data_IF_932766957817
#
_entry.id   IF_932766957817
#
_cell.length_a   1.000
_cell.length_b   1.000
_cell.length_c   1.000
_cell.angle_alpha   90.00
_cell.angle_beta   90.00
_cell.angle_gamma   90.00
#
_symmetry.space_group_name_H-M   'P 1'
#
loop_
_entity.id
_entity.type
_entity.pdbx_description
1 polymer ?
#
# COMPACT_ATOMS: atom_id res chain seq x y z
N UNK A 1 11.23 30.56 -32.72
CA UNK A 1 11.75 29.65 -32.75
C UNK A 1 11.88 29.42 -30.96
N UNK A 2 11.06 28.40 -29.99
CA UNK A 2 10.50 28.39 -28.80
C UNK A 2 11.59 27.69 -28.02
N UNK A 3 11.47 28.08 -26.93
CA UNK A 3 12.51 27.22 -25.43
C UNK A 3 11.77 25.99 -25.09
N UNK A 4 11.09 25.27 -25.90
CA UNK A 4 10.44 24.10 -25.92
C UNK A 4 10.89 23.06 -26.91
N UNK A 5 11.99 23.52 -28.12
CA UNK A 5 12.62 22.64 -29.11
C UNK A 5 13.80 22.48 -27.73
N UNK A 6 14.31 22.64 -27.19
CA UNK A 6 15.82 23.05 -26.15
C UNK A 6 15.53 21.80 -24.97
N UNK A 7 14.32 21.12 -24.75
CA UNK A 7 14.09 20.59 -23.87
C UNK A 7 13.76 19.68 -24.29
N UNK A 8 13.86 18.74 -25.10
CA UNK A 8 13.25 18.20 -26.31
C UNK A 8 14.49 17.20 -26.60
N UNK A 9 15.19 18.21 -26.80
CA UNK A 9 17.05 17.82 -27.35
C UNK A 9 17.80 17.09 -26.31
N UNK A 10 17.50 17.88 -24.82
CA UNK A 10 17.81 17.37 -23.73
C UNK A 10 17.88 16.49 -23.14
N UNK A 11 16.65 15.79 -23.21
CA UNK A 11 15.93 14.78 -22.89
C UNK A 11 16.51 13.80 -23.64
N UNK A 12 16.42 13.37 -25.21
CA UNK A 12 17.48 12.55 -25.74
C UNK A 12 18.61 12.10 -25.56
N UNK A 13 19.42 13.35 -24.97
CA UNK A 13 20.78 13.23 -25.07
C UNK A 13 21.09 12.72 -23.45
N UNK A 14 20.21 12.95 -22.09
CA UNK A 14 20.60 12.35 -21.20
C UNK A 14 20.13 10.57 -20.63
N UNK A 15 19.50 10.28 -21.85
CA UNK A 15 18.55 8.80 -21.94
C UNK A 15 19.65 8.15 -22.92
N UNK A 16 20.69 8.59 -23.55
CA UNK A 16 21.49 7.83 -24.46
C UNK A 16 22.02 6.69 -23.53
N UNK A 17 22.75 7.23 -21.97
CA UNK A 17 23.89 6.66 -21.70
C UNK A 17 23.14 4.81 -21.10
N UNK A 18 21.74 5.01 -21.04
CA UNK A 18 21.17 3.95 -19.93
C UNK A 18 20.93 3.06 -20.81
N UNK A 19 20.75 2.77 -22.41
CA UNK A 19 20.45 1.57 -23.25
C UNK A 19 21.64 0.87 -24.02
N UNK A 20 22.88 1.55 -23.58
CA UNK A 20 23.90 0.85 -24.29
C UNK A 20 24.89 -0.23 -23.23
N UNK A 21 23.93 -0.12 -22.50
CA UNK A 21 24.58 -1.62 -21.43
C UNK A 21 23.92 -3.01 -22.41
N UNK A 22 24.18 -3.46 -23.01
CA UNK A 22 24.02 -4.53 -24.02
C UNK A 22 24.68 -5.27 -23.51
N UNK A 23 24.36 -6.26 -22.87
CA UNK A 23 24.54 -7.57 -22.44
C UNK A 23 25.91 -7.79 -23.44
N UNK A 24 27.07 -7.67 -22.63
CA UNK A 24 28.22 -8.66 -22.58
C UNK A 24 28.15 -9.54 -21.45
N UNK A 25 27.75 -10.91 -22.04
CA UNK A 25 28.10 -11.91 -20.62
C UNK A 25 29.51 -12.22 -20.40
N UNK A 26 29.76 -10.97 -20.40
CA UNK A 26 31.56 -10.84 -19.50
C UNK A 26 31.32 -12.23 -18.65
N UNK A 27 32.55 -13.03 -18.45
CA UNK A 27 32.47 -13.69 -17.37
C UNK A 27 32.14 -13.15 -16.04
N UNK A 28 31.66 -13.35 -15.18
CA UNK A 28 31.49 -12.93 -13.94
C UNK A 28 32.74 -12.85 -13.40
N UNK A 29 33.35 -11.34 -13.03
CA UNK A 29 34.82 -11.22 -12.67
C UNK A 29 34.94 -11.47 -10.99
N UNK A 30 34.75 -12.41 -11.03
CA UNK A 30 34.93 -12.95 -9.35
C UNK A 30 35.57 -12.08 -8.51
N UNK A 31 35.31 -11.26 -7.52
CA UNK A 31 35.92 -10.48 -7.12
C UNK A 31 37.25 -11.43 -6.18
N UNK A 32 38.34 -10.73 -6.40
CA UNK A 32 39.50 -11.71 -5.71
C UNK A 32 39.68 -12.16 -4.33
N UNK A 33 38.34 -11.37 -3.36
CA UNK A 33 38.56 -11.43 -2.29
C UNK A 33 37.13 -12.24 -1.48
N UNK A 34 36.41 -12.11 -2.80
CA UNK A 34 35.54 -13.11 -1.37
C UNK A 34 35.95 -14.52 -0.97
N UNK A 35 35.68 -14.70 0.31
CA UNK A 35 36.66 -15.55 1.23
C UNK A 35 35.95 -17.34 0.61
N UNK A 36 34.88 -16.91 0.23
CA UNK A 36 34.06 -17.99 0.06
C UNK A 36 33.86 -18.29 -1.36
N UNK A 37 34.69 -17.85 -2.70
CA UNK A 37 34.75 -18.21 -3.78
C UNK A 37 35.25 -18.97 -4.33
N UNK A 38 35.24 -20.41 -5.08
CA UNK A 38 35.53 -21.24 -5.45
C UNK A 38 35.61 -22.08 -6.65
N UNK A 39 36.04 -22.75 -7.41
CA UNK A 39 36.10 -23.91 -8.40
C UNK A 39 36.54 -24.70 -8.51
N UNK A 40 35.34 -25.87 -9.20
CA UNK A 40 36.05 -27.72 -9.40
C UNK A 40 35.75 -27.76 -10.58
N UNK A 41 36.13 -28.44 -11.29
CA UNK A 41 36.55 -29.14 -12.30
C UNK A 41 36.15 -30.65 -12.04
N UNK A 42 34.87 -31.26 -12.82
CA UNK A 42 34.99 -32.21 -13.05
C UNK A 42 34.84 -33.51 -14.37
N UNK A 43 35.27 -34.11 -14.75
CA UNK A 43 35.71 -34.70 -16.48
C UNK A 43 34.97 -36.14 -16.21
N UNK A 44 34.51 -37.15 -17.76
CA UNK A 44 34.31 -37.71 -17.72
C UNK A 44 34.39 -38.42 -19.17
N UNK A 45 34.05 -39.96 -19.62
CA UNK A 45 34.26 -40.10 -20.89
C UNK A 45 32.87 -40.93 -20.46
N UNK A 46 32.08 -40.41 -22.17
CA UNK A 46 31.28 -40.99 -22.21
C UNK A 46 31.29 -42.25 -23.55
N UNK A 47 30.66 -43.45 -23.21
CA UNK A 47 31.14 -44.83 -24.13
C UNK A 47 29.24 -44.29 -25.07
N UNK A 48 29.12 -45.11 -26.17
CA UNK A 48 27.87 -44.77 -26.49
C UNK A 48 26.85 -45.79 -25.98
N UNK A 49 25.70 -45.46 -25.99
CA UNK A 49 24.47 -46.06 -25.15
C UNK A 49 24.93 -46.03 -23.82
N UNK A 50 26.38 -45.57 -22.96
CA UNK A 50 26.36 -45.49 -21.58
C UNK A 50 26.78 -44.33 -21.34
N UNK A 51 25.41 -43.78 -20.28
CA UNK A 51 25.45 -42.51 -19.54
C UNK A 51 26.71 -42.27 -18.52
N UNK A 52 27.34 -40.87 -18.76
CA UNK A 52 28.52 -40.62 -17.45
C UNK A 52 28.08 -39.97 -16.21
N UNK A 53 28.22 -40.67 -15.31
CA UNK A 53 27.98 -39.96 -14.34
C UNK A 53 28.74 -39.29 -13.72
N UNK A 54 28.39 -38.12 -13.03
CA UNK A 54 29.95 -37.43 -12.28
C UNK A 54 28.99 -36.71 -11.05
N UNK A 55 29.64 -36.67 -9.95
CA UNK A 55 29.29 -35.71 -8.29
C UNK A 55 29.95 -34.28 -8.66
N UNK A 56 28.93 -33.70 -9.07
CA UNK A 56 29.62 -31.75 -8.58
C UNK A 56 29.16 -31.60 -6.97
N UNK A 57 29.92 -31.88 -6.59
CA UNK A 57 30.12 -30.96 -4.91
C UNK A 57 29.92 -29.50 -4.64
N UNK A 58 28.56 -28.52 -4.46
CA UNK A 58 28.87 -27.20 -4.39
C UNK A 58 28.68 -27.12 -3.24
N UNK A 59 29.57 -26.24 -2.25
CA UNK A 59 29.36 -26.10 -0.73
C UNK A 59 27.88 -25.41 -0.91
N UNK A 60 27.07 -25.74 0.53
CA UNK A 60 25.61 -25.07 0.95
C UNK A 60 25.90 -23.43 1.00
N UNK A 61 25.10 -22.68 0.34
CA UNK A 61 25.09 -21.34 0.47
C UNK A 61 25.82 -20.60 -0.58
N UNK A 62 26.42 -21.51 -1.66
CA UNK A 62 27.22 -21.44 -2.97
C UNK A 62 26.22 -20.89 -4.17
N UNK A 63 26.65 -19.88 -4.74
CA UNK A 63 25.98 -19.49 -6.04
C UNK A 63 27.16 -20.12 -7.26
N UNK A 64 26.45 -20.50 -8.49
CA UNK A 64 27.05 -20.62 -9.31
C UNK A 64 27.19 -19.28 -10.41
N UNK A 65 28.37 -18.65 -10.46
CA UNK A 65 28.63 -17.56 -11.31
C UNK A 65 28.98 -17.74 -12.89
N UNK A 66 30.06 -19.04 -12.74
CA UNK A 66 30.09 -19.51 -14.25
C UNK A 66 30.32 -20.74 -14.21
N UNK A 67 30.04 -21.65 -15.51
CA UNK A 67 29.90 -23.12 -15.76
C UNK A 67 29.70 -22.91 -17.15
N UNK A 68 31.32 -23.38 -17.40
CA UNK A 68 31.23 -24.06 -18.81
C UNK A 68 31.66 -25.36 -19.16
N UNK A 69 30.93 -26.09 -19.82
CA UNK A 69 31.20 -27.19 -20.57
C UNK A 69 31.70 -27.33 -21.65
N UNK A 70 32.86 -28.11 -21.60
CA UNK A 70 33.94 -28.39 -22.75
C UNK A 70 33.78 -30.24 -22.76
N UNK A 71 33.51 -30.15 -24.84
CA UNK A 71 33.97 -31.61 -24.82
C UNK A 71 34.80 -31.92 -26.18
N UNK A 72 35.45 -33.08 -26.29
CA UNK A 72 36.51 -33.11 -27.36
C UNK A 72 35.88 -34.39 -28.15
N UNK A 73 35.87 -34.31 -29.43
CA UNK A 73 35.69 -35.42 -30.05
C UNK A 73 36.74 -35.49 -30.81
N UNK A 74 37.17 -36.56 -31.10
CA UNK A 74 38.21 -37.00 -32.92
C UNK A 74 37.79 -36.63 -34.30
N UNK A 75 37.74 -35.61 -34.73
CA UNK A 75 36.91 -35.42 -35.59
C UNK A 75 37.07 -36.43 -37.15
N UNK A 76 38.34 -37.22 -37.03
CA UNK A 76 38.64 -38.00 -38.18
C UNK A 76 38.04 -39.09 -38.27
N UNK A 77 37.29 -39.91 -37.16
CA UNK A 77 36.44 -41.10 -37.40
C UNK A 77 35.50 -41.10 -36.69
N UNK A 78 34.68 -39.90 -36.19
CA UNK A 78 33.29 -39.60 -35.55
C UNK A 78 32.52 -38.57 -36.62
N UNK A 79 32.02 -39.05 -37.86
CA UNK A 79 31.14 -38.09 -38.75
C UNK A 79 30.63 -37.47 -37.55
N UNK A 80 29.52 -36.32 -37.12
CA UNK A 80 29.00 -36.07 -36.56
C UNK A 80 27.52 -36.42 -37.82
N UNK A 81 26.36 -36.87 -37.28
CA UNK A 81 24.99 -37.02 -38.26
C UNK A 81 24.80 -35.57 -38.38
N UNK A 82 24.70 -35.75 -40.12
CA UNK A 82 24.12 -34.84 -41.02
C UNK A 82 25.01 -34.17 -41.91
N UNK A 83 26.17 -35.04 -42.13
CA UNK A 83 27.25 -34.57 -43.48
C UNK A 83 26.82 -35.46 -44.28
N UNK A 84 25.18 -34.44 -44.74
CA UNK A 84 24.71 -34.74 -46.34
C UNK A 84 24.06 -33.54 -46.69
N UNK A 85 25.21 -32.39 -47.15
CA UNK A 85 25.06 -31.33 -47.87
C UNK A 85 23.73 -29.84 -47.57
N UNK A 86 22.91 -29.87 -46.04
CA UNK A 86 22.33 -29.47 -45.65
C UNK A 86 22.20 -29.41 -43.77
N UNK A 87 22.84 -27.89 -43.65
CA UNK A 87 23.03 -27.76 -42.32
C UNK A 87 24.16 -27.78 -41.42
N UNK A 88 25.12 -27.09 -40.86
CA UNK A 88 25.74 -28.02 -40.07
C UNK A 88 25.03 -27.59 -38.32
N UNK A 89 24.34 -29.38 -38.62
CA UNK A 89 23.92 -29.38 -36.82
C UNK A 89 25.28 -29.43 -35.55
N UNK A 90 24.97 -28.26 -35.35
CA UNK A 90 25.71 -27.97 -33.76
C UNK A 90 26.03 -29.27 -32.98
N UNK A 91 27.08 -29.64 -32.90
CA UNK A 91 27.50 -30.60 -31.98
C UNK A 91 26.53 -30.24 -30.25
N UNK A 92 25.58 -31.28 -30.04
CA UNK A 92 25.12 -31.21 -29.11
C UNK A 92 25.61 -32.21 -27.90
N UNK A 93 25.01 -32.09 -26.31
CA UNK A 93 25.30 -32.70 -25.52
C UNK A 93 24.06 -32.88 -24.26
N UNK A 94 23.56 -34.14 -24.07
CA UNK A 94 22.82 -34.20 -23.31
C UNK A 94 22.96 -34.18 -21.74
N UNK A 95 22.28 -33.94 -21.18
CA UNK A 95 22.46 -33.10 -19.69
C UNK A 95 21.02 -33.22 -18.94
N UNK A 96 21.19 -34.65 -18.29
CA UNK A 96 19.60 -35.12 -18.09
C UNK A 96 18.77 -35.34 -19.15
N UNK A 97 17.66 -34.62 -18.90
CA UNK A 97 17.11 -34.22 -20.36
C UNK A 97 16.63 -32.85 -21.10
N UNK A 98 18.22 -32.51 -20.88
CA UNK A 98 17.95 -30.92 -21.63
C UNK A 98 19.11 -31.25 -22.14
N UNK A 99 19.27 -31.14 -23.74
CA UNK A 99 19.92 -30.55 -24.67
C UNK A 99 21.04 -29.11 -25.03
N UNK A 100 22.27 -29.11 -24.59
CA UNK A 100 23.10 -28.41 -24.44
C UNK A 100 23.59 -28.42 -26.04
N UNK A 101 23.70 -27.31 -26.72
CA UNK A 101 24.68 -27.38 -28.19
C UNK A 101 25.74 -26.27 -28.39
N UNK A 102 26.70 -26.65 -28.56
CA UNK A 102 27.93 -25.71 -28.86
C UNK A 102 27.29 -24.48 -28.83
N UNK A 103 28.39 -23.54 -28.32
CA UNK A 103 28.11 -22.22 -28.72
C UNK A 103 29.61 -21.64 -29.52
N UNK A 104 30.62 -22.39 -29.13
CA UNK A 104 31.62 -22.02 -29.96
C UNK A 104 32.75 -23.46 -29.93
N UNK A 105 33.79 -23.35 -31.41
CA UNK A 105 34.48 -24.44 -32.00
C UNK A 105 35.78 -23.98 -31.51
N UNK A 106 36.74 -24.58 -30.91
CA UNK A 106 38.10 -24.66 -31.16
C UNK A 106 38.72 -25.54 -31.77
N UNK A 107 38.95 -25.43 -32.94
CA UNK A 107 39.97 -26.47 -33.58
C UNK A 107 41.42 -26.33 -33.22
N UNK A 108 42.29 -27.63 -32.84
CA UNK A 108 43.30 -28.20 -32.60
C UNK A 108 43.82 -29.27 -33.05
N UNK A 109 45.56 -29.51 -32.91
CA UNK A 109 45.94 -30.18 -33.79
C UNK A 109 45.65 -31.75 -32.91
N UNK A 110 44.95 -31.64 -31.74
CA UNK A 110 44.03 -33.04 -31.24
C UNK A 110 42.88 -33.56 -31.46
N UNK A 111 42.44 -32.37 -32.71
CA UNK A 111 40.69 -32.69 -32.58
C UNK A 111 40.23 -31.24 -32.18
N UNK A 112 38.61 -31.20 -32.05
CA UNK A 112 38.02 -29.90 -32.27
C UNK A 112 37.64 -30.20 -31.07
N UNK A 113 37.10 -29.06 -30.15
CA UNK A 113 36.55 -28.58 -28.81
C UNK A 113 35.80 -27.91 -28.45
N UNK A 114 34.37 -28.56 -28.45
CA UNK A 114 32.87 -27.49 -28.30
C UNK A 114 33.13 -26.86 -27.46
N UNK A 115 32.17 -25.95 -26.93
CA UNK A 115 32.13 -25.12 -25.75
C UNK A 115 30.83 -24.51 -25.40
N UNK A 116 29.93 -25.05 -24.45
CA UNK A 116 29.05 -24.18 -24.05
C UNK A 116 28.56 -23.76 -22.83
N UNK A 117 28.24 -22.02 -22.63
CA UNK A 117 28.21 -21.85 -21.04
C UNK A 117 26.75 -22.04 -20.73
N UNK A 118 26.84 -22.90 -19.35
CA UNK A 118 25.79 -23.82 -18.86
C UNK A 118 25.65 -22.91 -17.42
N UNK A 119 25.77 -21.57 -17.34
CA UNK A 119 25.38 -20.76 -15.82
C UNK A 119 24.12 -21.17 -15.29
N UNK A 120 23.04 -20.85 -16.53
CA UNK A 120 21.79 -20.85 -15.60
C UNK A 120 21.06 -21.80 -15.89
N UNK A 121 21.48 -22.74 -16.64
CA UNK A 121 21.03 -23.95 -17.05
C UNK A 121 21.24 -24.82 -15.80
N UNK A 122 22.54 -24.93 -15.09
CA UNK A 122 22.98 -25.53 -14.11
C UNK A 122 22.35 -26.22 -13.19
N UNK A 123 21.88 -24.96 -12.39
CA UNK A 123 20.69 -25.75 -11.60
C UNK A 123 19.65 -26.73 -11.40
N UNK A 124 18.74 -26.41 -12.93
CA UNK A 124 18.18 -26.87 -13.61
C UNK A 124 18.41 -28.54 -13.97
N UNK A 125 19.89 -28.56 -14.03
CA UNK A 125 20.45 -29.76 -14.31
C UNK A 125 20.96 -30.55 -13.30
N UNK A 126 21.23 -30.31 -12.21
CA UNK A 126 21.21 -31.14 -10.97
C UNK A 126 20.20 -32.02 -10.20
N UNK A 127 20.62 -33.37 -10.01
CA UNK A 127 19.58 -34.35 -9.57
C UNK A 127 18.68 -33.46 -8.08
N UNK A 128 17.96 -33.83 -7.96
CA UNK A 128 17.05 -33.51 -6.89
C UNK A 128 18.21 -33.18 -5.46
N UNK A 129 19.04 -34.08 -5.35
CA UNK A 129 20.36 -33.95 -4.26
C UNK A 129 21.28 -32.74 -4.61
N UNK A 130 21.26 -31.90 -5.38
CA UNK A 130 21.93 -30.95 -5.58
C UNK A 130 23.06 -31.40 -6.12
N UNK A 131 23.45 -32.75 -6.42
CA UNK A 131 25.28 -32.76 -6.19
C UNK A 131 25.64 -33.85 -7.45
N UNK A 132 24.41 -34.35 -7.85
CA UNK A 132 25.08 -35.23 -8.98
C UNK A 132 23.89 -34.70 -10.64
N UNK A 133 25.42 -35.04 -11.41
CA UNK A 133 25.11 -34.52 -13.13
C UNK A 133 25.30 -35.77 -13.94
N UNK A 134 24.33 -36.02 -14.88
CA UNK A 134 24.53 -37.39 -15.59
C UNK A 134 24.27 -36.85 -17.16
N UNK A 135 25.35 -36.99 -17.76
CA UNK A 135 25.70 -36.47 -18.90
C UNK A 135 25.65 -37.84 -20.26
N UNK A 136 24.22 -37.84 -20.55
CA UNK A 136 24.15 -38.62 -21.76
C UNK A 136 24.52 -38.32 -23.21
N UNK A 137 25.31 -39.28 -23.71
CA UNK A 137 26.34 -39.32 -24.78
C UNK A 137 25.48 -39.70 -25.80
N UNK A 138 24.31 -39.20 -26.82
CA UNK A 138 23.59 -39.57 -27.45
C UNK A 138 23.71 -39.14 -29.06
N UNK A 139 24.76 -39.83 -29.32
CA UNK A 139 25.61 -39.89 -30.85
C UNK A 139 24.30 -40.62 -31.63
N UNK A 140 23.23 -40.51 -32.19
CA UNK A 140 22.89 -41.38 -32.90
C UNK A 140 23.49 -41.49 -34.62
N UNK A 141 24.54 -42.02 -34.53
CA UNK A 141 25.44 -42.20 -35.36
C UNK A 141 26.90 -42.82 -35.62
N UNK A 142 27.43 -43.99 -35.87
CA UNK A 142 27.98 -44.82 -36.51
C UNK A 142 29.32 -45.24 -35.72
N UNK A 143 29.53 -46.33 -35.25
CA UNK A 143 30.98 -46.79 -34.86
C UNK A 143 31.12 -46.91 -33.43
N UNK A 144 31.70 -48.23 -32.81
CA UNK A 144 31.76 -48.48 -30.98
C UNK A 144 32.77 -47.30 -30.81
N UNK A 145 33.61 -46.54 -31.61
CA UNK A 145 34.96 -45.94 -31.04
C UNK A 145 34.76 -44.73 -31.04
N UNK A 146 33.85 -43.99 -30.59
CA UNK A 146 33.88 -42.82 -30.24
C UNK A 146 33.41 -42.36 -28.86
N UNK A 147 34.88 -42.63 -28.17
CA UNK A 147 34.85 -41.96 -26.73
C UNK A 147 34.60 -40.41 -27.19
N UNK A 148 33.95 -39.83 -26.05
CA UNK A 148 34.12 -38.67 -25.91
C UNK A 148 34.35 -38.40 -24.56
N UNK A 149 35.31 -37.46 -24.42
CA UNK A 149 35.82 -36.55 -23.21
C UNK A 149 34.99 -35.61 -23.14
N UNK A 150 34.71 -35.23 -21.76
CA UNK A 150 33.83 -33.89 -21.64
C UNK A 150 34.28 -33.71 -20.08
N UNK A 151 34.65 -31.97 -20.09
CA UNK A 151 35.04 -31.49 -18.75
C UNK A 151 34.08 -30.52 -18.45
N UNK A 152 33.08 -30.31 -17.27
CA UNK A 152 32.49 -28.93 -16.58
C UNK A 152 33.08 -28.39 -15.59
N UNK A 153 33.55 -27.19 -15.92
CA UNK A 153 34.26 -26.33 -14.91
C UNK A 153 32.99 -25.55 -14.36
N UNK A 154 32.84 -25.09 -12.84
CA UNK A 154 32.20 -24.64 -12.36
C UNK A 154 32.67 -23.71 -11.42
N UNK A 155 32.49 -22.39 -11.50
CA UNK A 155 33.00 -21.50 -10.17
C UNK A 155 31.77 -20.79 -9.37
N UNK A 156 32.24 -20.79 -7.99
CA UNK A 156 30.82 -20.30 -7.52
C UNK A 156 31.42 -19.17 -6.04
N UNK A 157 30.43 -18.26 -5.95
CA UNK A 157 30.45 -16.86 -4.52
C UNK A 157 29.65 -17.69 -3.76
N UNK A 158 29.84 -16.99 -2.51
CA UNK A 158 28.63 -16.85 -2.11
C UNK A 158 27.78 -15.77 -1.96
N UNK A 159 26.61 -16.97 -1.95
CA UNK A 159 25.86 -15.97 -2.24
C UNK A 159 25.01 -15.29 -0.89
N UNK A 160 24.05 -14.27 -1.23
CA UNK A 160 23.69 -13.23 -0.88
C UNK A 160 22.17 -12.93 -0.57
N UNK A 161 21.04 -14.48 -0.37
CA UNK A 161 19.63 -14.17 -0.03
C UNK A 161 19.44 -12.86 0.35
N UNK A 162 18.38 -12.16 0.34
CA UNK A 162 17.69 -11.17 0.57
C UNK A 162 16.42 -10.81 0.22
N UNK A 163 15.34 -10.81 0.79
CA UNK A 163 14.07 -10.49 0.45
C UNK A 163 13.46 -8.66 0.95
N UNK A 164 12.80 -8.65 0.27
CA UNK A 164 12.01 -6.68 0.89
C UNK A 164 10.48 -7.30 0.51
N UNK A 165 9.78 -6.63 1.83
CA UNK A 165 8.18 -6.36 1.56
C UNK A 165 7.64 -5.00 1.47
N UNK A 166 7.15 -4.45 0.72
CA UNK A 166 6.29 -3.11 1.27
C UNK A 166 4.76 -3.46 1.65
N UNK A 167 4.44 -2.77 2.54
CA UNK A 167 2.57 -3.08 2.86
C UNK A 167 2.13 -1.54 2.37
N UNK A 168 0.75 -1.30 2.46
CA UNK A 168 -0.28 -0.10 1.59
C UNK A 168 -1.56 -0.83 2.36
N UNK A 169 -2.63 0.09 2.63
CA UNK A 169 -3.86 0.11 2.81
C UNK A 169 -4.89 0.88 2.04
N UNK A 170 -6.28 0.25 1.76
CA UNK A 170 -6.88 0.98 1.18
C UNK A 170 -7.90 0.66 1.76
N UNK A 171 -9.32 1.76 1.50
CA UNK A 171 -8.66 3.00 1.89
C UNK A 171 -7.48 3.40 2.46
N UNK A 172 -7.04 4.75 2.40
CA UNK A 172 -6.01 5.17 2.76
C UNK A 172 -6.72 5.50 4.50
N UNK A 173 -7.38 6.19 4.40
CA UNK A 173 -8.45 6.85 6.29
C UNK A 173 -9.71 5.77 6.20
N UNK A 174 -9.68 6.10 7.35
CA UNK A 174 -11.07 5.04 7.90
C UNK A 174 -11.05 4.89 9.43
N UNK A 175 -12.02 4.55 10.06
CA UNK A 175 -12.57 4.31 11.55
C UNK A 175 -12.29 3.34 11.56
N UNK A 176 -11.54 2.95 13.11
CA UNK A 176 -11.53 1.53 13.44
C UNK A 176 -12.40 0.24 12.96
N UNK A 177 -12.60 -0.74 12.42
CA UNK A 177 -13.71 -1.46 12.07
C UNK A 177 -14.01 -1.12 10.60
N UNK A 178 -13.83 -0.51 9.99
CA UNK A 178 -14.12 -0.26 8.26
C UNK A 178 -13.54 -1.24 7.61
N UNK A 179 -13.79 -1.99 6.58
CA UNK A 179 -13.79 -2.61 5.70
C UNK A 179 -12.42 -1.53 4.79
N UNK A 180 -11.23 -2.48 4.86
CA UNK A 180 -10.17 -2.22 4.23
C UNK A 180 -9.46 -3.29 3.35
N UNK A 181 -9.17 -3.08 2.33
CA UNK A 181 -8.24 -4.13 1.35
C UNK A 181 -6.44 -3.73 1.78
N UNK A 182 -5.49 -4.74 2.06
CA UNK A 182 -4.55 -4.47 2.55
C UNK A 182 -3.50 -5.49 1.76
N UNK A 183 -2.69 -4.80 0.81
CA UNK A 183 -1.66 -4.43 -0.15
C UNK A 183 0.00 -4.22 -0.05
N UNK A 184 0.55 -6.18 -0.16
CA UNK A 184 1.84 -6.40 0.09
C UNK A 184 2.69 -6.77 -1.90
N UNK A 185 3.95 -6.18 -1.35
CA UNK A 185 4.70 -6.11 -2.86
C UNK A 185 6.09 -6.89 -1.94
N UNK A 186 6.34 -8.24 -2.50
CA UNK A 186 6.83 -8.80 -2.20
C UNK A 186 8.07 -9.36 -3.31
N UNK A 187 9.46 -8.81 -3.02
CA UNK A 187 10.95 -8.74 -3.69
C UNK A 187 11.97 -9.26 -3.15
N UNK A 188 12.18 -9.70 -4.34
CA UNK A 188 13.18 -10.95 -4.16
C UNK A 188 14.62 -9.96 -4.07
N UNK A 189 15.52 -9.41 -2.95
CA UNK A 189 16.59 -8.06 -3.48
C UNK A 189 17.73 -8.94 -3.43
N UNK A 190 18.00 -10.47 -2.89
CA UNK A 190 19.23 -10.61 -2.99
C UNK A 190 19.67 -11.79 -4.80
N UNK A 191 20.94 -11.99 -4.62
CA UNK A 191 21.46 -13.02 -5.89
C UNK A 191 21.01 -14.10 -6.30
N UNK A 192 20.35 -14.92 -5.03
CA UNK A 192 19.74 -16.08 -5.36
C UNK A 192 18.28 -16.43 -5.49
N UNK A 193 17.55 -17.29 -6.28
CA UNK A 193 15.85 -18.17 -6.12
C UNK A 193 15.48 -17.72 -4.47
N UNK A 194 14.33 -17.83 -4.24
CA UNK A 194 14.02 -17.86 -2.80
C UNK A 194 12.66 -19.29 -3.54
N UNK A 195 12.41 -20.15 -2.21
CA UNK A 195 11.74 -21.02 -2.52
C UNK A 195 10.82 -21.05 -1.03
N UNK A 196 9.52 -21.56 -1.16
CA UNK A 196 8.99 -21.80 0.09
C UNK A 196 8.65 -20.12 0.50
N UNK A 197 8.04 -19.26 -0.26
CA UNK A 197 8.09 -17.98 -0.04
C UNK A 197 6.52 -18.14 0.50
N UNK A 198 6.48 -17.45 1.96
CA UNK A 198 5.24 -16.63 2.41
C UNK A 198 5.01 -15.50 2.60
N UNK A 199 4.06 -15.04 2.82
CA UNK A 199 3.46 -13.67 3.04
C UNK A 199 1.97 -13.85 4.33
N UNK A 200 2.32 -12.86 5.35
CA UNK A 200 1.63 -12.69 6.46
C UNK A 200 0.90 -11.56 6.50
N UNK A 201 -0.23 -11.19 6.50
CA UNK A 201 -1.55 -9.67 6.14
C UNK A 201 -1.20 -9.61 7.84
N UNK A 202 -1.60 -8.90 8.07
CA UNK A 202 -2.00 -8.33 9.60
C UNK A 202 -3.51 -8.01 10.11
N UNK A 203 -3.90 -7.89 8.49
CA UNK A 203 -5.36 -6.90 8.59
C UNK A 203 -6.78 -8.06 8.96
N UNK A 204 -6.14 -9.46 9.00
CA UNK A 204 -6.62 -10.77 8.99
C UNK A 204 -6.15 -11.75 9.26
N UNK A 205 -6.54 -13.14 8.99
CA UNK A 205 -5.60 -14.50 9.35
C UNK A 205 -5.55 -14.49 8.09
N UNK A 206 -4.72 -13.74 7.13
CA UNK A 206 -4.11 -13.74 5.81
C UNK A 206 -2.72 -14.06 5.70
N UNK A 207 -2.61 -15.76 5.74
CA UNK A 207 -1.39 -16.02 4.71
C UNK A 207 -1.54 -16.97 3.68
N UNK A 208 -0.80 -16.24 2.59
CA UNK A 208 -0.30 -16.73 1.10
C UNK A 208 0.68 -17.24 1.30
N UNK A 209 0.56 -18.15 0.16
CA UNK A 209 1.42 -19.32 -0.13
C UNK A 209 2.28 -18.03 -1.94
N UNK A 210 3.70 -18.03 -1.69
CA UNK A 210 4.27 -17.29 -3.13
C UNK A 210 4.78 -18.76 -3.84
N UNK A 211 5.68 -19.34 -3.32
CA UNK A 211 6.01 -20.53 -3.93
C UNK A 211 7.70 -19.77 -3.71
N UNK A 212 8.23 -19.56 -5.36
CA UNK A 212 9.33 -19.73 -5.65
C UNK A 212 9.13 -18.25 -6.62
N UNK A 213 10.53 -17.38 -5.81
CA UNK A 213 10.88 -16.10 -6.18
C UNK A 213 11.88 -16.00 -6.89
N UNK A 214 12.64 -15.77 -8.11
CA UNK A 214 13.84 -15.81 -9.03
C UNK A 214 14.19 -14.51 -8.36
N UNK A 215 15.29 -14.10 -8.33
CA UNK A 215 16.22 -12.79 -8.12
C UNK A 215 15.77 -11.58 -9.19
N UNK A 216 15.69 -10.21 -8.51
CA UNK A 216 14.76 -9.04 -8.90
C UNK A 216 13.65 -9.20 -9.30
N UNK A 217 12.55 -10.67 -8.79
CA UNK A 217 11.40 -10.48 -9.35
C UNK A 217 10.50 -10.01 -8.23
N UNK A 218 8.91 -9.63 -7.92
CA UNK A 218 8.37 -9.40 -6.87
C UNK A 218 6.98 -9.82 -7.37
N UNK A 219 6.22 -10.15 -6.25
CA UNK A 219 4.73 -10.77 -5.96
C UNK A 219 3.64 -10.11 -5.12
N UNK A 220 2.54 -9.28 -5.71
CA UNK A 220 1.86 -8.40 -5.32
C UNK A 220 0.79 -9.53 -4.76
N UNK A 221 0.23 -9.26 -3.35
CA UNK A 221 -0.65 -10.10 -2.75
C UNK A 221 -1.23 -9.14 -2.12
N UNK A 222 -2.94 -9.47 -2.17
CA UNK A 222 -3.78 -8.64 -1.36
C UNK A 222 -4.91 -9.16 -0.48
N UNK A 223 -5.15 -8.75 0.94
CA UNK A 223 -6.46 -9.51 1.52
C UNK A 223 -7.21 -8.06 2.29
N UNK A 224 -8.83 -9.10 1.88
CA UNK A 224 -9.47 -7.96 2.65
C UNK A 224 -9.43 -7.78 4.29
N UNK A 225 -9.56 -6.82 5.13
CA UNK A 225 -9.54 -6.90 6.33
C UNK A 225 -10.42 -5.85 6.84
N UNK A 226 -9.93 -5.37 8.17
CA UNK A 226 -10.55 -4.31 8.74
C UNK A 226 -9.47 -3.24 9.08
N UNK A 227 -9.71 -1.54 9.83
CA UNK A 227 -9.29 -0.78 9.84
C UNK A 227 -8.85 -1.24 11.42
N UNK A 228 -7.57 -1.66 11.67
CA UNK A 228 -6.99 -1.39 12.93
C UNK A 228 -7.67 -0.25 14.14
N UNK A 229 -7.36 -0.28 15.61
CA UNK A 229 -7.68 0.52 16.01
C UNK A 229 -6.64 1.60 16.33
N UNK A 230 -5.18 1.02 16.28
CA UNK A 230 -4.18 2.08 16.33
C UNK A 230 -3.45 2.60 14.65
N UNK A 231 -4.44 1.93 13.98
CA UNK A 231 -4.41 2.53 12.17
C UNK A 231 -2.84 2.04 11.81
N UNK A 232 -2.26 0.85 12.10
CA UNK A 232 -1.06 0.33 12.02
C UNK A 232 -1.78 -1.09 10.94
N UNK A 233 -0.84 -1.16 9.89
CA UNK A 233 -1.12 -2.14 9.11
C UNK A 233 0.40 -3.00 9.20
N UNK A 234 0.47 -3.88 9.27
CA UNK A 234 2.00 -4.59 9.45
C UNK A 234 1.66 -6.47 8.26
N UNK A 235 2.77 -6.29 7.72
CA UNK A 235 3.11 -7.52 7.02
C UNK A 235 4.50 -8.68 6.86
N UNK A 236 4.22 -9.66 7.10
CA UNK A 236 5.82 -10.05 7.26
C UNK A 236 5.77 -11.12 5.68
N UNK A 237 7.33 -10.94 5.16
CA UNK A 237 7.31 -12.64 4.43
C UNK A 237 9.23 -13.14 4.67
N UNK A 238 8.30 -14.30 4.36
CA UNK A 238 9.17 -15.70 4.97
C UNK A 238 9.70 -16.17 3.77
N UNK A 239 10.89 -16.98 3.96
CA UNK A 239 11.26 -17.97 2.76
C UNK A 239 12.57 -18.46 2.81
N UNK A 240 13.31 -19.63 2.10
CA UNK A 240 14.41 -19.95 1.89
C UNK A 240 15.30 -19.71 0.72
N UNK A 241 16.16 -19.54 0.65
CA UNK A 241 17.25 -19.55 -0.43
C UNK A 241 17.46 -21.31 -1.02
N UNK A 242 17.88 -21.60 -2.31
CA UNK A 242 18.16 -23.02 -2.54
C UNK A 242 19.06 -23.65 -1.98
N UNK A 243 20.28 -22.90 -0.68
CA UNK A 243 21.03 -23.21 -0.25
C UNK A 243 20.60 -23.43 1.17
N UNK A 244 19.39 -23.60 1.71
CA UNK A 244 18.73 -23.95 2.31
C UNK A 244 18.73 -22.45 4.06
N UNK A 245 19.40 -20.94 3.70
CA UNK A 245 19.69 -19.78 4.39
C UNK A 245 17.99 -19.44 4.13
N UNK A 246 17.41 -19.33 5.61
CA UNK A 246 16.21 -18.62 5.83
C UNK A 246 16.42 -16.99 5.66
N UNK A 247 15.65 -16.38 4.87
CA UNK A 247 15.56 -15.08 4.79
C UNK A 247 13.57 -14.62 5.36
N UNK A 248 14.10 -13.70 6.02
CA UNK A 248 12.74 -12.45 6.83
C UNK A 248 12.93 -11.34 6.42
N UNK A 249 11.60 -10.51 5.98
CA UNK A 249 11.56 -8.86 5.77
C UNK A 249 10.01 -9.14 6.65
N UNK A 250 9.96 -7.62 7.09
CA UNK A 250 8.92 -6.96 7.79
C UNK A 250 8.28 -5.73 7.02
N UNK A 251 7.42 -5.08 6.92
CA UNK A 251 6.86 -3.42 6.58
C UNK A 251 5.59 -3.70 7.25
N UNK A 252 5.46 -2.44 8.05
CA UNK A 252 4.17 -1.48 8.29
C UNK A 252 3.72 -0.15 7.07
N UNK A 253 2.18 -0.49 7.50
CA UNK A 253 1.72 0.61 6.44
C UNK A 253 0.90 1.37 7.69
N UNK A 254 0.22 2.53 7.49
CA UNK A 254 -0.70 3.21 7.95
C UNK A 254 -1.73 3.53 7.32
N UNK A 255 -2.85 3.97 8.12
CA UNK A 255 -4.52 4.19 8.12
C UNK A 255 -4.53 5.42 8.69
N UNK A 256 -4.80 6.36 8.09
CA UNK A 256 -5.65 7.65 9.13
C UNK A 256 -6.40 7.18 9.27
N UNK A 257 -6.57 7.50 11.16
CA UNK A 257 -7.64 7.46 11.69
C UNK A 257 -8.84 8.63 11.47
N UNK A 258 -9.73 8.43 10.96
CA UNK A 258 -10.83 9.31 10.94
C UNK A 258 -11.31 9.81 12.52
N UNK A 259 -11.77 10.72 13.04
CA UNK A 259 -12.69 11.01 14.38
C UNK A 259 -13.77 10.47 14.39
N UNK A 260 -14.16 9.50 15.26
CA UNK A 260 -15.67 8.92 15.42
C UNK A 260 -16.74 10.19 15.44
N UNK A 261 -18.28 9.97 14.65
CA UNK A 261 -18.94 11.04 14.08
C UNK A 261 -19.05 11.49 15.46
N UNK A 262 -18.97 12.66 16.27
CA UNK A 262 -19.39 13.31 17.25
C UNK A 262 -21.27 13.68 17.30
N UNK A 263 -22.11 13.25 18.34
CA UNK A 263 -23.41 13.60 18.09
C UNK A 263 -23.75 14.65 18.81
N UNK A 264 -24.07 15.42 18.53
CA UNK A 264 -24.57 16.94 19.74
C UNK A 264 -25.58 17.65 19.24
N UNK A 265 -26.58 17.67 20.54
CA UNK A 265 -27.87 18.41 20.57
C UNK A 265 -27.95 19.34 21.43
N UNK A 266 -28.47 20.60 20.77
CA UNK A 266 -29.19 21.81 21.52
C UNK A 266 -30.11 22.12 22.22
N UNK A 267 -30.57 22.57 23.02
CA UNK A 267 -31.96 22.93 23.43
C UNK A 267 -31.79 24.53 24.12
N UNK A 268 -32.87 25.37 23.29
CA UNK A 268 -32.40 26.82 23.96
C UNK A 268 -34.48 27.36 24.07
N UNK A 269 -34.43 28.27 25.21
CA UNK A 269 -35.90 28.66 25.11
C UNK A 269 -35.66 30.20 24.88
N UNK A 270 -36.16 30.82 23.82
CA UNK A 270 -35.82 31.86 23.68
C UNK A 270 -36.85 33.03 24.46
N UNK A 271 -36.87 34.27 24.25
CA UNK A 271 -37.69 35.59 24.84
C UNK A 271 -39.37 35.10 25.25
N UNK A 272 -39.24 34.79 26.53
CA UNK A 272 -41.01 34.57 26.94
C UNK A 272 -41.60 35.61 26.77
N UNK A 273 -42.73 35.36 26.00
CA UNK A 273 -43.48 36.60 25.75
C UNK A 273 -45.10 36.54 26.81
N UNK A 274 -45.41 37.66 27.55
CA UNK A 274 -46.51 37.71 27.94
C UNK A 274 -47.59 37.23 27.16
N UNK A 275 -48.81 36.83 27.13
CA UNK A 275 -50.14 37.26 26.29
C UNK A 275 -50.88 38.37 26.70
N UNK A 276 -51.69 39.70 26.65
CA UNK A 276 -51.94 40.49 27.19
C UNK A 276 -53.61 40.16 27.61
N UNK A 277 -53.77 40.39 28.41
CA UNK A 277 -55.48 39.79 29.23
C UNK A 277 -55.16 38.43 29.90
N UNK A 278 -54.38 37.80 29.98
CA UNK A 278 -54.24 36.17 29.92
C UNK A 278 -53.16 35.81 31.56
N UNK A 279 -53.23 34.85 31.93
CA UNK A 279 -52.08 34.50 33.32
C UNK A 279 -51.10 33.79 32.43
N UNK A 280 -51.26 33.95 31.22
CA UNK A 280 -50.78 32.92 29.97
C UNK A 280 -48.99 33.65 29.38
N UNK A 281 -47.81 32.96 29.31
CA UNK A 281 -46.89 33.36 28.25
C UNK A 281 -46.64 32.31 26.68
N UNK A 282 -46.16 32.82 25.88
CA UNK A 282 -45.96 32.10 24.71
C UNK A 282 -44.18 32.14 24.86
N UNK A 283 -43.88 30.52 25.26
CA UNK A 283 -42.38 30.02 25.52
C UNK A 283 -41.91 29.59 24.03
N UNK A 284 -41.02 30.30 23.17
CA UNK A 284 -40.61 29.98 21.83
C UNK A 284 -39.17 28.69 22.58
N UNK A 285 -39.62 28.06 21.94
CA UNK A 285 -38.16 26.24 21.83
C UNK A 285 -37.62 26.22 20.20
N UNK A 286 -36.44 26.06 20.83
CA UNK A 286 -35.55 25.76 19.35
C UNK A 286 -34.49 24.61 20.16
N UNK A 287 -34.74 23.90 19.32
CA UNK A 287 -33.77 22.63 19.03
C UNK A 287 -33.19 22.34 17.67
N UNK A 288 -31.58 22.47 18.21
CA UNK A 288 -30.67 22.02 16.84
C UNK A 288 -29.70 20.61 17.49
N UNK A 289 -29.86 19.92 15.81
CA UNK A 289 -28.62 18.97 15.82
C UNK A 289 -27.33 19.74 15.22
N UNK A 290 -26.62 19.50 16.61
CA UNK A 290 -25.08 20.39 16.30
C UNK A 290 -23.95 19.18 16.05
N UNK A 291 -24.40 18.45 15.52
CA UNK A 291 -23.69 17.20 14.55
C UNK A 291 -23.36 17.94 13.50
N UNK A 292 -22.14 17.55 12.92
CA UNK A 292 -21.36 17.88 11.58
C UNK A 292 -22.01 16.73 10.47
N UNK A 293 -22.27 15.21 11.03
CA UNK A 293 -22.04 14.61 9.92
C UNK A 293 -23.21 13.58 10.21
N UNK A 294 -24.25 13.56 11.84
CA UNK A 294 -24.76 12.55 12.13
C UNK A 294 -26.52 13.18 12.45
N UNK A 295 -27.42 12.60 11.48
CA UNK A 295 -28.17 12.45 11.71
C UNK A 295 -28.86 12.15 13.04
N UNK A 296 -30.19 12.90 13.71
CA UNK A 296 -30.62 12.12 14.79
C UNK A 296 -32.46 11.98 14.20
N UNK A 297 -32.38 10.47 15.07
CA UNK A 297 -33.97 10.00 14.90
C UNK A 297 -34.52 9.94 16.42
N UNK A 298 -35.66 9.42 16.65
CA UNK A 298 -36.47 9.56 17.86
C UNK A 298 -35.97 10.45 18.82
N UNK A 299 -36.37 11.94 18.00
CA UNK A 299 -36.07 13.24 18.91
C UNK A 299 -37.42 13.82 19.31
N UNK A 300 -37.05 13.63 20.93
CA UNK A 300 -38.28 14.14 21.87
C UNK A 300 -37.90 15.08 22.85
N UNK A 301 -38.78 15.74 22.52
CA UNK A 301 -38.38 17.29 23.70
C UNK A 301 -39.50 16.75 25.08
N UNK A 302 -39.28 16.37 26.23
CA UNK A 302 -40.15 16.05 27.23
C UNK A 302 -39.64 17.02 28.23
N UNK A 303 -40.43 17.33 29.46
CA UNK A 303 -40.04 18.06 30.59
C UNK A 303 -41.98 18.89 31.01
N UNK A 304 -41.15 19.87 31.37
CA UNK A 304 -42.55 20.56 31.93
C UNK A 304 -42.91 21.51 31.55
N UNK A 305 -43.39 23.03 31.29
CA UNK A 305 -45.03 22.60 31.08
C UNK A 305 -45.48 20.94 29.90
N UNK A 306 -46.30 20.23 30.22
CA UNK A 306 -46.67 19.41 29.30
C UNK A 306 -46.92 19.73 27.82
N UNK A 307 -47.54 21.21 27.78
CA UNK A 307 -47.61 21.28 26.49
C UNK A 307 -46.49 22.02 25.79
N UNK A 308 -45.28 21.98 26.15
CA UNK A 308 -44.02 22.05 25.60
C UNK A 308 -43.39 20.68 25.06
N UNK A 309 -43.86 19.68 25.55
CA UNK A 309 -43.70 18.63 25.05
C UNK A 309 -43.66 18.37 23.38
N UNK A 310 -42.91 17.63 22.73
CA UNK A 310 -42.88 17.46 21.22
C UNK A 310 -41.83 16.29 20.37
N UNK A 311 -42.56 15.75 19.89
CA UNK A 311 -41.85 14.50 19.02
C UNK A 311 -41.32 15.15 17.60
N UNK A 312 -40.30 15.33 17.16
CA UNK A 312 -39.78 15.84 16.37
C UNK A 312 -39.03 14.95 14.88
N UNK A 313 -39.39 13.66 15.71
CA UNK A 313 -38.94 11.98 14.72
C UNK A 313 -37.20 12.18 13.65
N UNK A 314 -37.28 13.09 13.59
CA UNK A 314 -35.84 13.14 12.61
C UNK A 314 -34.99 15.04 12.60
N UNK A 315 -33.62 15.14 12.95
CA UNK A 315 -32.96 16.20 12.49
C UNK A 315 -32.18 15.95 12.19
N UNK A 316 -31.97 16.20 10.70
CA UNK A 316 -30.16 16.30 10.19
C UNK A 316 -29.44 17.13 10.43
N UNK A 317 -28.08 16.92 10.54
CA UNK A 317 -26.79 17.61 10.14
C UNK A 317 -27.00 19.15 10.29
N UNK A 318 -26.93 19.91 11.37
CA UNK A 318 -27.17 21.24 11.53
C UNK A 318 -28.23 21.87 11.80
N UNK A 319 -29.30 20.95 11.57
CA UNK A 319 -30.91 21.16 11.45
C UNK A 319 -31.46 22.18 12.58
N UNK A 320 -32.19 22.72 12.41
CA UNK A 320 -33.03 23.77 13.01
C UNK A 320 -34.36 23.28 13.37
N UNK A 321 -34.89 22.96 14.34
CA UNK A 321 -36.44 23.19 14.44
C UNK A 321 -36.87 23.77 15.52
N UNK A 322 -38.16 25.37 15.29
CA UNK A 322 -38.23 25.77 16.25
C UNK A 322 -40.01 25.52 16.21
N UNK A 323 -40.23 25.73 17.82
CA UNK A 323 -42.01 25.97 17.84
C UNK A 323 -41.85 26.74 19.09
N UNK A 324 -43.57 27.14 19.65
CA UNK A 324 -44.45 27.35 20.63
C UNK A 324 -45.35 26.64 21.64
N UNK A 325 -44.68 27.09 22.71
CA UNK A 325 -45.79 26.37 23.40
C UNK A 325 -46.16 27.39 24.76
N UNK A 326 -47.46 27.23 25.59
CA UNK A 326 -47.57 27.94 26.73
C UNK A 326 -47.60 27.29 27.83
N UNK A 327 -47.58 28.13 28.86
CA UNK A 327 -47.11 28.21 30.31
C UNK A 327 -47.70 29.26 31.08
N UNK A 328 -47.97 28.94 32.01
CA UNK A 328 -48.71 29.99 33.01
C UNK A 328 -47.76 31.08 33.76
N UNK A 329 -47.93 32.45 34.05
CA UNK A 329 -47.40 33.13 34.49
C UNK A 329 -46.81 32.41 36.05
N UNK A 330 -45.41 32.56 36.38
CA UNK A 330 -44.51 32.19 37.54
C UNK A 330 -44.14 30.62 37.62
N UNK A 331 -44.81 29.69 36.36
CA UNK A 331 -44.80 28.57 35.96
C UNK A 331 -43.42 28.28 35.57
N UNK A 332 -42.45 27.12 36.35
CA UNK A 332 -40.92 26.96 36.06
C UNK A 332 -41.12 26.19 34.50
N UNK A 333 -40.47 26.23 33.73
CA UNK A 333 -40.23 25.81 32.30
C UNK A 333 -39.42 24.60 32.05
N UNK A 334 -38.89 23.26 32.13
CA UNK A 334 -38.14 22.41 32.93
C UNK A 334 -38.21 21.65 31.52
N UNK A 335 -36.84 21.56 30.25
CA UNK A 335 -37.23 21.01 29.13
C UNK A 335 -35.64 20.00 28.89
N UNK A 336 -36.03 18.71 28.27
CA UNK A 336 -34.96 17.77 28.35
C UNK A 336 -35.36 17.26 26.57
N UNK A 337 -34.65 17.58 25.82
CA UNK A 337 -34.16 16.78 24.64
C UNK A 337 -33.56 16.07 24.67
N UNK A 338 -34.08 14.56 23.65
CA UNK A 338 -33.09 13.24 23.85
C UNK A 338 -33.35 12.93 22.67
N UNK A 339 -32.18 12.36 21.87
CA UNK A 339 -32.12 12.59 20.40
C UNK A 339 -30.86 11.22 20.27
N UNK A 340 -31.42 10.24 19.51
CA UNK A 340 -30.74 8.49 19.10
C UNK A 340 -30.12 9.07 17.96
N UNK A 341 -28.28 8.96 17.84
CA UNK A 341 -27.76 9.25 16.33
C UNK A 341 -27.57 7.69 15.47
N UNK A 342 -27.81 8.33 14.20
CA UNK A 342 -27.97 7.12 13.27
C UNK A 342 -26.56 7.20 12.68
N UNK A 343 -25.64 6.80 13.08
CA UNK A 343 -24.52 6.08 12.65
C UNK A 343 -24.68 4.89 11.55
N UNK A 344 -23.82 4.82 9.65
CA UNK A 344 -24.02 4.30 9.05
C UNK A 344 -25.10 3.80 8.64
N UNK A 345 -26.28 4.96 9.06
CA UNK A 345 -27.84 4.16 8.67
C UNK A 345 -28.57 3.40 9.73
N UNK A 346 -27.90 2.46 10.66
CA UNK A 346 -28.37 2.23 11.79
C UNK A 346 -28.53 3.10 12.91
N UNK A 347 -29.23 2.68 13.74
CA UNK A 347 -29.31 3.35 15.36
C UNK A 347 -28.77 3.20 16.27
N UNK A 348 -27.35 2.92 16.59
CA UNK A 348 -25.83 2.81 16.79
C UNK A 348 -26.43 2.48 18.76
N UNK A 349 -26.80 1.19 18.58
CA UNK A 349 -26.90 0.55 20.02
C UNK A 349 -25.70 0.55 20.87
N UNK A 350 -24.87 0.70 20.72
CA UNK A 350 -23.73 1.48 21.69
C UNK A 350 -23.46 3.09 21.36
N UNK A 351 -24.54 3.99 21.13
CA UNK A 351 -24.41 5.05 20.99
C UNK A 351 -25.10 5.96 22.31
N UNK A 352 -24.37 6.63 23.15
CA UNK A 352 -24.70 7.55 23.94
C UNK A 352 -25.80 8.27 23.34
N UNK A 353 -27.07 8.25 24.45
CA UNK A 353 -28.05 9.16 23.71
C UNK A 353 -27.72 10.23 24.00
N UNK A 354 -28.12 11.30 22.93
CA UNK A 354 -27.60 12.46 22.81
C UNK A 354 -28.82 13.82 23.71
N UNK A 355 -28.58 14.28 25.06
CA UNK A 355 -29.35 14.63 26.22
C UNK A 355 -28.99 16.56 26.24
N UNK A 356 -30.01 16.95 26.03
CA UNK A 356 -29.79 18.58 26.41
C UNK A 356 -30.97 18.82 26.90
N UNK A 357 -30.60 19.94 28.44
CA UNK A 357 -31.28 20.26 29.60
C UNK A 357 -31.39 21.80 29.23
N UNK A 358 -32.25 22.94 29.61
CA UNK A 358 -32.87 24.06 29.83
C UNK A 358 -33.57 23.97 30.74
N UNK A 359 -33.32 25.57 31.52
CA UNK A 359 -34.66 25.87 32.53
C UNK A 359 -35.00 27.09 32.57
N UNK A 360 -35.88 27.46 32.46
CA UNK A 360 -36.49 29.03 32.66
C UNK A 360 -37.77 29.39 33.49
N UNK A 361 -37.93 30.64 34.02
CA UNK A 361 -39.20 30.70 34.75
C UNK A 361 -39.74 31.75 34.15
N UNK A 362 -41.29 31.50 33.68
CA UNK A 362 -41.88 32.72 33.18
C UNK A 362 -42.02 33.44 34.17
N UNK A 363 -41.68 35.13 33.57
CA UNK A 363 -41.73 36.06 34.29
C UNK A 363 -42.92 36.14 34.96
N UNK A 364 -43.81 36.68 36.51
CA UNK A 364 -44.98 37.01 36.86
C UNK A 364 -45.51 38.28 35.72
N UNK A 365 -46.47 38.08 36.71
CA UNK A 365 -47.39 39.56 35.63
C UNK A 365 -46.65 40.43 36.05
N UNK A 366 -46.49 41.64 35.30
CA UNK A 366 -46.38 42.86 35.51
C UNK A 366 -47.60 43.09 36.61
N UNK A 367 -47.04 44.14 37.85
CA UNK A 367 -48.62 44.07 38.53
C UNK A 367 -49.43 45.16 38.11
N UNK A 368 -50.72 45.14 37.69
CA UNK A 368 -51.40 46.14 37.16
C UNK A 368 -50.91 47.34 37.70
N UNK A 369 -50.44 48.22 37.12
CA UNK A 369 -50.20 49.85 37.55
C UNK A 369 -51.60 50.41 37.13
N UNK A 370 -52.13 50.95 38.18
CA UNK A 370 -53.77 51.63 38.07
C UNK A 370 -53.73 52.20 37.22
N UNK A 371 -55.13 52.31 36.27
CA UNK A 371 -54.76 53.31 35.05
C UNK A 371 -55.32 54.78 35.49
N UNK A 372 -54.06 55.42 35.73
CA UNK A 372 -54.53 57.16 36.68
C UNK A 372 -53.23 57.91 37.07
N UNK A 373 -51.96 57.08 36.58
CA UNK A 373 -50.78 58.04 37.44
C UNK A 373 -50.03 58.63 36.02
N UNK A 374 -50.71 59.59 35.50
CA UNK A 374 -49.94 60.26 34.61
C UNK A 374 -48.31 60.32 35.21
N UNK A 375 -47.19 60.43 34.32
CA UNK A 375 -45.71 60.37 34.59
C UNK A 375 -45.69 61.57 35.11
N UNK A 376 -45.30 61.99 35.94
CA UNK A 376 -44.82 63.61 36.42
C UNK A 376 -43.65 63.73 35.52
N UNK A 377 -43.78 64.56 35.08
CA UNK A 377 -42.56 65.68 34.15
C UNK A 377 -41.41 65.54 34.79
N UNK A 378 -40.48 64.74 33.63
CA UNK A 378 -39.05 65.09 35.00
C UNK A 378 -38.58 66.29 34.62
N UNK A 379 -38.54 66.93 35.50
CA UNK A 379 -37.98 68.42 36.05
C UNK A 379 -37.52 67.95 37.55
N UNK A 380 -35.80 68.08 37.93
CA UNK A 380 -35.04 67.83 39.02
C UNK A 380 -34.49 66.15 38.86
N UNK A 381 -33.87 66.19 37.89
CA UNK A 381 -32.77 65.15 37.83
C UNK A 381 -31.14 65.50 37.83
N UNK A 382 -30.82 65.47 39.10
CA UNK A 382 -29.14 66.16 39.54
C UNK A 382 -28.03 65.46 38.77
N UNK A 383 -27.33 66.53 38.17
CA UNK A 383 -26.34 66.13 37.00
C UNK A 383 -25.61 64.84 37.05
N UNK A 384 -25.44 64.18 36.32
CA UNK A 384 -24.80 62.94 36.03
C UNK A 384 -23.26 63.06 36.72
N UNK A 385 -22.77 62.47 37.34
CA UNK A 385 -21.19 62.23 37.83
C UNK A 385 -20.06 61.88 36.47
N UNK A 386 -19.85 62.91 36.23
CA UNK A 386 -18.45 63.13 35.43
C UNK A 386 -17.43 61.94 35.16
N UNK A 387 -18.18 60.84 35.07
CA UNK A 387 -17.12 59.47 34.43
C UNK A 387 -16.01 60.11 33.58
N UNK A 388 -14.66 59.75 34.39
CA UNK A 388 -13.44 60.41 33.83
C UNK A 388 -13.02 59.63 32.37
N UNK A 389 -12.59 59.81 31.57
CA UNK A 389 -13.16 58.96 30.34
C UNK A 389 -11.52 58.52 30.57
N UNK A 390 -11.10 57.07 30.84
CA UNK A 390 -10.23 56.67 30.72
C UNK A 390 -10.15 56.38 28.97
N UNK A 391 -8.87 57.06 28.72
CA UNK A 391 -8.12 56.68 27.28
C UNK A 391 -7.79 54.81 27.05
N UNK A 392 -8.76 54.24 25.81
CA UNK A 392 -8.45 52.38 25.65
C UNK A 392 -6.85 53.26 25.18
N UNK A 393 -5.88 52.89 26.64
CA UNK A 393 -4.46 52.52 26.05
C UNK A 393 -4.28 51.34 24.63
N UNK A 394 -3.97 51.81 23.46
CA UNK A 394 -3.34 51.47 22.14
C UNK A 394 -2.85 50.24 22.45
N UNK A 395 -3.98 48.92 21.88
CA UNK A 395 -2.76 48.12 22.27
C UNK A 395 -2.00 47.41 20.63
N UNK A 396 -1.27 48.24 21.57
CA UNK A 396 0.21 47.07 20.08
C UNK A 396 0.15 46.40 19.92
N UNK A 397 -0.27 46.35 18.08
CA UNK A 397 -0.06 45.14 17.53
C UNK A 397 1.19 44.30 17.32
N UNK A 398 1.68 43.49 17.90
CA UNK A 398 2.69 42.84 17.46
C UNK A 398 2.43 42.62 16.23
N UNK A 399 3.13 42.50 15.19
CA UNK A 399 3.60 41.96 14.07
C UNK A 399 4.77 40.49 14.16
N UNK A 400 4.62 39.37 15.04
CA UNK A 400 5.06 38.27 14.39
C UNK A 400 4.27 37.21 14.22
N UNK A 401 4.09 36.82 13.26
CA UNK A 401 3.62 35.32 12.24
C UNK A 401 2.91 35.82 11.27
N UNK A 402 3.61 36.04 9.99
CA UNK A 402 3.40 35.72 8.67
C UNK A 402 5.09 35.28 7.77
N UNK A 403 5.02 33.84 8.63
CA UNK A 403 5.66 33.12 7.56
C UNK A 403 5.38 31.53 7.62
N UNK A 404 4.82 31.34 6.75
CA UNK A 404 4.03 29.85 6.72
C UNK A 404 2.98 29.84 6.30
N UNK A 405 2.60 29.86 4.59
CA UNK A 405 1.94 29.71 3.68
C UNK A 405 2.54 29.82 2.24
N UNK A 406 3.56 28.94 1.84
CA UNK A 406 4.10 28.76 0.59
C UNK A 406 4.72 27.13 0.70
N UNK A 407 4.07 26.61 0.91
CA UNK A 407 4.60 24.79 0.42
C UNK A 407 3.62 24.23 -0.22
N UNK A 408 2.39 24.40 -0.90
CA UNK A 408 1.33 23.69 -1.13
C UNK A 408 0.67 24.26 -2.39
N UNK A 409 1.37 24.62 -3.42
CA UNK A 409 1.07 24.77 -5.14
C UNK A 409 1.98 23.79 -5.52
N UNK A 410 2.49 22.85 -5.57
CA UNK A 410 3.17 22.85 -6.43
C UNK A 410 3.25 20.91 -6.91
N UNK A 411 2.27 20.42 -6.59
CA UNK A 411 1.42 19.09 -6.57
C UNK A 411 0.70 18.33 -8.04
N UNK A 412 -0.06 19.57 -8.27
CA UNK A 412 -1.51 19.15 -9.44
C UNK A 412 -1.50 19.53 -10.51
N UNK A 413 -0.21 19.57 -11.21
CA UNK A 413 0.19 18.93 -12.74
C UNK A 413 0.92 18.41 -13.18
N UNK A 414 1.35 16.78 -12.37
CA UNK A 414 1.08 15.76 -13.19
C UNK A 414 0.15 14.70 -12.65
N UNK A 415 -1.31 15.03 -13.48
CA UNK A 415 -1.92 13.77 -13.44
C UNK A 415 -3.20 13.92 -14.72
N UNK A 416 -2.60 14.22 -16.12
CA UNK A 416 -3.05 14.11 -17.24
C UNK A 416 -1.92 13.96 -18.10
N UNK A 417 -1.98 12.82 -18.15
CA UNK A 417 -1.23 12.25 -19.19
C UNK A 417 -1.29 10.54 -19.75
N UNK A 418 -1.55 9.97 -18.88
CA UNK A 418 -1.58 8.73 -19.04
C UNK A 418 -3.40 8.41 -19.30
N UNK A 419 -3.93 8.72 -20.62
CA UNK A 419 -5.21 8.49 -20.92
C UNK A 419 -5.51 8.30 -22.34
N UNK A 420 -4.84 8.07 -22.85
CA UNK A 420 -4.55 7.68 -24.66
C UNK A 420 -3.74 7.07 -24.97
N UNK A 421 -3.51 5.67 -24.85
CA UNK A 421 -2.52 4.49 -25.67
C UNK A 421 -3.20 3.55 -25.70
N UNK A 422 -4.58 3.07 -25.36
CA UNK A 422 -5.28 1.46 -25.78
C UNK A 422 -6.63 1.51 -26.36
N UNK A 423 -6.31 1.98 -27.43
CA UNK A 423 -7.02 1.26 -28.39
C UNK A 423 -6.76 1.57 -30.04
N UNK A 424 -5.52 0.67 -30.11
CA UNK A 424 -5.46 0.42 -32.06
C UNK A 424 -4.93 -1.37 -31.60
N UNK A 425 -5.60 -2.00 -31.63
CA UNK A 425 -5.04 -3.45 -32.55
C UNK A 425 -5.81 -4.33 -32.35
N UNK A 426 -7.06 -4.77 -32.70
CA UNK A 426 -7.53 -5.63 -33.33
C UNK A 426 -8.79 -5.49 -34.54
N UNK A 427 -8.31 -5.29 -35.63
CA UNK A 427 -9.02 -5.15 -36.84
C UNK A 427 -7.82 -5.45 -38.12
N UNK A 428 -8.00 -7.05 -38.52
CA UNK A 428 -7.03 -7.31 -40.25
C UNK A 428 -7.41 -8.45 -39.92
N UNK A 429 -7.71 -9.43 -41.20
CA UNK A 429 -8.13 -10.71 -41.92
C UNK A 429 -6.62 -10.86 -42.24
#
# INVERSE_FOLDING_TARGET
MSRQSWLLAFALVLLAPLLCSAHLAGAARVEPDDPGAGSTTIAGVSSPGVPSVAKLKIPPGKRIVDAELTWTGNPKNCRPPGRGELEPVAPAFWIGAEQVVAERITGGPHGDIAHANVTERLPGMLAADGSTIAFHGLWQGLGASCGLGWTLHVVWTTGKPAIDIRTEAAPAEGRPGDRLSQTAVITNTGDMPLVGVTADLDSGPCRISIGRLDPGKQKVVSCPGKTPVDGQVAAEARGWSLGGWPVHAAATGRVQLLPQPQAAVSLDIGQIEHIPGTDAAEVPVTVQNKSSSVPLVDVVVTGRPVSCRREIARLEPGEIFSYRCRASAGESVDLTVVGRPLIGGVVAESAQLVQATTHAVVPGAPPDTPPGVAPASPLDAPPAPRYEQTEPSAMRESPEKAAGFIAILGVLVMMVSVGALSSATRAGK
#
